data_IF_971229430784
#
_entry.id   IF_971229430784
#
_cell.length_a   1.000
_cell.length_b   1.000
_cell.length_c   1.000
_cell.angle_alpha   90.00
_cell.angle_beta   90.00
_cell.angle_gamma   90.00
#
_symmetry.space_group_name_H-M   'P 1'
#
loop_
_entity.id
_entity.type
_entity.pdbx_description
1 polymer ?
#
# COMPACT_ATOMS: atom_id res chain seq x y z
N UNK A 1 -3.42 36.49 -3.18
CA UNK A 1 -4.41 36.44 -4.33
C UNK A 1 -4.94 37.63 -4.92
N UNK A 2 -5.27 38.25 -5.86
CA UNK A 2 -5.98 39.34 -6.23
C UNK A 2 -5.73 39.43 -7.66
N UNK A 3 -6.45 41.07 -8.00
CA UNK A 3 -6.38 41.49 -9.53
C UNK A 3 -5.12 42.46 -9.54
N UNK A 4 -4.35 42.49 -10.58
CA UNK A 4 -2.88 43.17 -11.23
C UNK A 4 -3.38 43.68 -12.89
N UNK A 5 -3.06 44.86 -13.24
CA UNK A 5 -2.94 45.06 -14.49
C UNK A 5 -1.57 45.24 -14.99
N UNK A 6 -0.43 45.15 -13.47
CA UNK A 6 1.17 45.41 -13.92
C UNK A 6 1.57 43.98 -13.02
N UNK A 7 1.62 42.88 -14.03
CA UNK A 7 2.02 41.48 -12.95
C UNK A 7 3.63 41.88 -12.31
N UNK A 8 4.48 42.10 -13.24
CA UNK A 8 5.53 42.53 -13.25
C UNK A 8 6.12 43.35 -11.86
N UNK A 9 5.52 44.78 -11.46
CA UNK A 9 5.38 45.74 -10.41
C UNK A 9 4.47 44.83 -9.38
N UNK A 10 3.49 43.82 -9.48
CA UNK A 10 2.99 43.31 -8.05
C UNK A 10 3.78 42.44 -8.08
N UNK A 11 4.84 41.92 -8.59
CA UNK A 11 5.67 40.65 -8.10
C UNK A 11 6.57 41.52 -7.44
N UNK A 12 7.72 42.44 -7.89
CA UNK A 12 8.41 43.10 -7.25
C UNK A 12 7.90 43.75 -5.87
N UNK A 13 6.28 44.35 -6.17
CA UNK A 13 5.98 44.49 -4.23
C UNK A 13 5.69 43.48 -3.58
N UNK A 14 5.37 42.08 -3.79
CA UNK A 14 5.25 40.97 -2.98
C UNK A 14 6.68 40.58 -2.69
N UNK A 15 7.50 40.66 -3.62
CA UNK A 15 9.19 40.78 -2.74
C UNK A 15 9.21 40.88 -2.03
N UNK A 16 9.31 42.41 -1.83
CA UNK A 16 9.82 43.48 -0.95
C UNK A 16 8.94 43.50 0.72
N UNK A 17 7.39 42.98 -0.21
CA UNK A 17 6.75 42.93 1.45
C UNK A 17 6.58 41.80 1.71
N UNK A 18 6.57 40.67 1.32
CA UNK A 18 6.30 39.45 1.88
C UNK A 18 7.42 38.57 1.79
N UNK A 19 7.83 37.88 2.84
CA UNK A 19 8.93 36.89 3.30
C UNK A 19 8.80 35.64 3.14
N UNK A 20 7.58 35.51 2.95
CA UNK A 20 6.54 33.66 2.71
C UNK A 20 6.18 33.46 1.10
N UNK A 21 6.90 33.05 0.78
CA UNK A 21 6.21 32.42 -1.22
C UNK A 21 7.85 32.32 -2.06
N UNK A 22 7.48 31.20 -2.23
CA UNK A 22 8.66 30.81 -3.40
C UNK A 22 8.24 30.47 -4.81
N UNK A 23 7.21 30.50 -5.03
CA UNK A 23 5.85 30.40 -6.05
C UNK A 23 4.58 31.71 -6.84
N UNK A 24 4.85 32.22 -7.71
CA UNK A 24 3.56 33.14 -8.33
C UNK A 24 2.75 32.46 -9.16
N UNK A 25 1.77 32.58 -9.23
CA UNK A 25 0.99 31.98 -10.57
C UNK A 25 0.26 33.01 -10.89
N UNK A 26 0.32 33.79 -12.00
CA UNK A 26 -0.55 34.82 -13.18
C UNK A 26 -1.36 34.11 -13.95
N UNK A 27 -2.82 34.60 -14.11
CA UNK A 27 -3.78 33.99 -14.81
C UNK A 27 -3.86 34.83 -15.73
N UNK A 28 -4.24 35.06 -17.54
CA UNK A 28 -4.31 36.18 -17.99
C UNK A 28 -5.29 35.29 -19.24
N UNK A 29 -5.83 36.84 -20.01
CA UNK A 29 -6.58 35.85 -21.22
C UNK A 29 -6.25 36.51 -21.89
N UNK A 30 -5.92 35.82 -23.32
CA UNK A 30 -5.43 36.50 -24.91
C UNK A 30 -6.30 36.81 -25.71
N UNK A 31 -7.50 37.04 -25.16
CA UNK A 31 -8.86 37.47 -26.15
C UNK A 31 -9.06 38.99 -25.48
N UNK A 32 -8.63 39.24 -24.59
CA UNK A 32 -8.70 41.24 -23.72
C UNK A 32 -10.20 41.32 -23.49
N UNK A 33 -10.91 39.68 -23.38
CA UNK A 33 -12.15 39.62 -23.15
C UNK A 33 -12.52 39.61 -21.75
N UNK A 34 -11.86 39.54 -20.76
CA UNK A 34 -11.60 39.79 -19.12
C UNK A 34 -11.86 41.90 -18.94
N UNK A 35 -13.48 41.59 -18.18
CA UNK A 35 -12.95 43.07 -17.52
C UNK A 35 -13.53 42.93 -16.08
N UNK A 36 -13.38 44.22 -15.55
CA UNK A 36 -13.08 44.02 -14.36
C UNK A 36 -14.14 43.11 -13.36
N UNK A 37 -15.25 42.97 -13.82
CA UNK A 37 -16.41 42.20 -12.81
C UNK A 37 -15.85 40.49 -13.06
N UNK A 38 -15.54 40.29 -14.40
CA UNK A 38 -14.86 38.78 -14.69
C UNK A 38 -14.04 38.82 -13.61
N UNK A 39 -12.86 39.55 -13.59
CA UNK A 39 -11.78 39.50 -12.73
C UNK A 39 -12.27 39.11 -10.94
N UNK A 40 -13.15 40.37 -10.69
CA UNK A 40 -13.46 39.68 -9.41
C UNK A 40 -14.44 38.51 -8.74
N UNK A 41 -15.00 38.29 -10.07
CA UNK A 41 -16.06 36.97 -10.03
C UNK A 41 -15.02 35.77 -9.76
N UNK A 42 -13.83 35.49 -10.66
CA UNK A 42 -12.88 34.65 -10.32
C UNK A 42 -12.41 35.05 -9.38
N UNK A 43 -12.09 35.73 -8.79
CA UNK A 43 -10.67 35.78 -7.78
C UNK A 43 -12.29 35.22 -6.28
N UNK A 44 -13.17 35.81 -6.41
CA UNK A 44 -14.35 35.08 -5.38
C UNK A 44 -14.49 33.92 -5.15
N UNK A 45 -14.70 33.33 -6.49
CA UNK A 45 -14.74 31.53 -6.72
C UNK A 45 -13.43 31.02 -6.03
N UNK A 46 -12.12 31.41 -6.47
CA UNK A 46 -11.15 30.87 -6.01
C UNK A 46 -10.92 31.18 -4.58
N UNK A 47 -11.18 31.95 -4.32
CA UNK A 47 -11.21 32.41 -2.84
C UNK A 47 -11.98 31.37 -2.09
N UNK A 48 -13.28 31.44 -2.52
CA UNK A 48 -14.45 30.43 -1.86
C UNK A 48 -13.52 28.73 -2.14
N UNK A 49 -13.21 28.32 -3.19
CA UNK A 49 -12.61 27.35 -3.24
C UNK A 49 -11.50 26.84 -2.28
N UNK A 50 -10.69 27.66 -2.47
CA UNK A 50 -9.88 27.99 -1.06
C UNK A 50 -9.99 27.49 0.22
N UNK A 51 -10.92 28.16 0.45
CA UNK A 51 -11.42 27.92 2.29
C UNK A 51 -12.26 26.92 2.28
N UNK A 52 -13.23 26.26 1.43
CA UNK A 52 -13.71 25.23 1.40
C UNK A 52 -13.10 24.03 1.51
N UNK A 53 -11.91 23.68 0.78
CA UNK A 53 -10.74 23.06 0.37
C UNK A 53 -10.22 22.89 2.18
N UNK A 54 -9.71 24.03 3.07
CA UNK A 54 -9.14 24.00 4.24
C UNK A 54 -8.10 23.60 4.46
N UNK A 55 -7.56 23.00 3.33
CA UNK A 55 -6.06 23.12 3.52
C UNK A 55 -4.58 24.13 3.18
N UNK A 56 -5.44 25.34 3.30
CA UNK A 56 -3.88 26.64 3.13
C UNK A 56 -4.62 27.53 4.13
N UNK A 57 -3.17 28.23 4.69
CA UNK A 57 -3.77 29.13 4.95
C UNK A 57 -3.56 30.46 4.22
N UNK A 58 -5.02 30.85 4.26
CA UNK A 58 -5.17 32.26 3.51
C UNK A 58 -4.69 33.71 4.27
N UNK A 59 -3.42 33.89 3.52
CA UNK A 59 -3.15 35.29 3.92
C UNK A 59 -3.54 36.86 2.85
N UNK A 60 -4.76 36.76 2.87
CA UNK A 60 -5.18 37.99 2.01
C UNK A 60 -5.74 39.10 2.87
N UNK A 61 -5.63 40.31 2.64
CA UNK A 61 -5.88 41.44 3.25
C UNK A 61 -7.60 41.58 3.44
N UNK A 62 -7.93 41.25 2.23
CA UNK A 62 -9.69 40.99 1.96
C UNK A 62 -10.15 40.10 1.54
N UNK A 63 -11.61 39.34 2.11
CA UNK A 63 -12.27 38.59 1.52
C UNK A 63 -12.54 39.35 0.36
N UNK A 64 -12.55 38.64 -0.93
CA UNK A 64 -13.12 39.43 -2.26
C UNK A 64 -14.48 39.07 -2.28
N UNK A 65 -14.75 40.57 -2.64
CA UNK A 65 -16.20 40.42 -3.06
C UNK A 65 -16.74 40.11 -4.49
N UNK A 66 -17.50 39.09 -4.71
CA UNK A 66 -18.22 38.96 -5.76
C UNK A 66 -19.41 39.61 -6.23
N UNK A 67 -18.25 40.48 -7.91
CA UNK A 67 -19.04 41.58 -8.71
C UNK A 67 -20.63 40.46 -9.21
N UNK A 68 -21.52 41.21 -9.42
CA UNK A 68 -22.91 41.15 -10.24
C UNK A 68 -22.06 40.37 -12.18
N UNK A 69 -22.52 39.05 -12.33
CA UNK A 69 -21.88 39.14 -14.10
C UNK A 69 -23.01 38.12 -14.20
N UNK A 70 -23.65 38.41 -15.65
CA UNK A 70 -24.58 38.05 -16.17
C UNK A 70 -24.65 36.26 -16.47
N UNK A 71 -25.76 35.37 -16.48
CA UNK A 71 -25.83 34.14 -16.50
C UNK A 71 -24.88 33.45 -17.21
N UNK A 72 -24.94 33.81 -18.76
CA UNK A 72 -24.24 33.46 -19.74
C UNK A 72 -22.46 33.76 -19.54
N UNK A 73 -22.52 34.77 -18.54
CA UNK A 73 -21.04 35.14 -18.57
C UNK A 73 -20.13 34.12 -17.75
N UNK A 74 -20.91 34.09 -16.83
CA UNK A 74 -20.79 33.19 -15.45
C UNK A 74 -20.60 31.89 -15.66
N UNK A 75 -21.03 31.57 -16.62
CA UNK A 75 -21.03 29.95 -17.47
C UNK A 75 -19.51 30.10 -17.53
N UNK A 76 -19.06 30.81 -18.82
CA UNK A 76 -17.78 30.70 -19.27
C UNK A 76 -16.67 31.15 -18.33
N UNK A 77 -16.89 32.13 -17.56
CA UNK A 77 -15.89 32.14 -16.20
C UNK A 77 -15.55 30.79 -15.25
N UNK A 78 -16.92 30.24 -15.23
CA UNK A 78 -16.89 29.11 -14.60
C UNK A 78 -15.81 28.06 -15.41
N UNK A 79 -16.36 27.80 -16.16
CA UNK A 79 -14.96 26.81 -16.97
C UNK A 79 -13.57 27.59 -17.37
N UNK A 80 -13.45 28.81 -16.88
CA UNK A 80 -12.04 29.42 -16.89
C UNK A 80 -11.58 28.41 -15.57
N UNK A 81 -12.63 29.32 -14.82
CA UNK A 81 -11.75 28.37 -13.33
C UNK A 81 -12.14 27.33 -13.00
N UNK A 82 -12.27 26.20 -13.77
CA UNK A 82 -12.22 24.46 -13.75
C UNK A 82 -10.88 24.62 -14.82
N UNK A 83 -10.40 25.27 -15.48
CA UNK A 83 -9.15 25.05 -16.25
C UNK A 83 -8.04 25.33 -15.16
N UNK A 84 -8.21 27.00 -14.50
CA UNK A 84 -7.10 27.52 -13.17
C UNK A 84 -6.98 26.12 -12.19
N UNK A 85 -8.64 25.55 -11.93
CA UNK A 85 -7.90 24.45 -10.94
C UNK A 85 -7.54 23.56 -11.76
N UNK A 86 -7.95 22.98 -12.31
CA UNK A 86 -7.11 21.95 -13.20
C UNK A 86 -5.52 21.57 -13.86
N UNK A 87 -5.16 23.10 -13.66
CA UNK A 87 -3.74 23.33 -13.95
C UNK A 87 -3.08 23.30 -13.07
N UNK A 88 -4.02 23.86 -11.24
CA UNK A 88 -2.99 24.32 -10.63
C UNK A 88 -2.58 22.60 -9.95
N UNK A 89 -4.03 22.11 -9.89
CA UNK A 89 -4.28 20.62 -9.65
C UNK A 89 -3.05 19.71 -10.00
N UNK A 90 -3.29 19.49 -11.06
CA UNK A 90 -2.49 18.61 -12.25
C UNK A 90 -0.95 19.06 -12.51
N UNK A 91 -0.85 19.96 -12.51
CA UNK A 91 0.83 20.20 -12.91
C UNK A 91 1.61 20.68 -12.30
N UNK A 92 0.74 21.71 -11.25
CA UNK A 92 1.50 22.07 -10.34
C UNK A 92 1.54 20.92 -8.71
N UNK A 93 0.44 20.20 -8.66
CA UNK A 93 0.68 19.28 -7.67
C UNK A 93 -0.34 20.32 -6.23
N UNK A 94 -1.03 21.70 -6.80
CA UNK A 94 -1.74 21.90 -5.89
C UNK A 94 -2.78 21.73 -5.32
N UNK A 95 -3.20 20.75 -5.18
CA UNK A 95 -3.87 19.56 -4.66
C UNK A 95 -5.21 20.37 -4.97
N UNK A 96 -6.49 20.05 -5.44
CA UNK A 96 -7.70 20.08 -6.37
C UNK A 96 -8.36 21.33 -5.29
N UNK A 97 -9.05 22.07 -5.48
CA UNK A 97 -9.53 23.07 -3.93
C UNK A 97 -11.00 22.52 -3.73
N UNK A 98 -11.42 20.93 -4.26
CA UNK A 98 -12.58 19.98 -3.59
C UNK A 98 -11.79 19.74 -2.33
N UNK A 99 -12.62 20.06 -1.03
CA UNK A 99 -13.21 19.54 -0.11
C UNK A 99 -12.69 17.80 0.12
N UNK A 100 -11.82 17.36 0.89
CA UNK A 100 -11.37 15.91 0.98
C UNK A 100 -12.66 15.30 1.84
N UNK A 101 -13.45 14.47 1.21
CA UNK A 101 -14.53 13.81 1.55
C UNK A 101 -13.80 12.61 2.91
N UNK A 102 -13.54 13.11 3.75
CA UNK A 102 -12.63 11.80 4.31
C UNK A 102 -13.57 10.67 4.96
N UNK A 103 -14.89 11.33 4.69
CA UNK A 103 -15.34 9.70 5.17
C UNK A 103 -15.46 9.26 3.79
N UNK A 104 -15.31 9.36 2.77
CA UNK A 104 -15.26 8.19 1.65
C UNK A 104 -14.45 8.09 1.48
N UNK A 105 -13.05 8.59 2.05
CA UNK A 105 -11.80 7.97 1.64
C UNK A 105 -11.57 7.02 3.30
N UNK A 106 -12.32 6.92 4.17
CA UNK A 106 -12.11 6.31 5.31
C UNK A 106 -13.07 4.85 5.09
N UNK A 107 -13.54 5.10 4.02
CA UNK A 107 -15.01 4.10 3.45
C UNK A 107 -14.13 3.22 2.30
N UNK A 108 -13.97 3.75 1.91
CA UNK A 108 -12.82 3.28 0.63
C UNK A 108 -11.41 2.15 1.15
N UNK A 109 -10.77 2.54 2.24
CA UNK A 109 -10.00 2.15 3.00
C UNK A 109 -10.28 0.92 3.97
N UNK A 110 -11.14 0.98 4.16
CA UNK A 110 -12.19 0.01 5.17
C UNK A 110 -12.98 -0.84 3.88
N UNK A 111 -13.08 -0.95 3.09
CA UNK A 111 -13.38 -2.02 2.07
C UNK A 111 -11.99 -2.85 1.67
N UNK A 112 -10.96 -2.10 1.56
CA UNK A 112 -10.05 -2.58 0.91
C UNK A 112 -8.84 -3.69 2.07
N UNK A 113 -9.22 -3.17 3.38
CA UNK A 113 -8.57 -3.88 4.49
C UNK A 113 -9.84 -5.34 4.79
N UNK A 114 -10.99 -5.12 4.70
CA UNK A 114 -11.91 -5.92 4.12
C UNK A 114 -11.61 -7.27 3.54
N UNK A 115 -11.27 -7.10 2.35
CA UNK A 115 -10.97 -7.54 1.08
C UNK A 115 -9.72 -8.81 1.50
N UNK A 116 -8.41 -7.65 1.75
CA UNK A 116 -6.81 -8.25 2.38
C UNK A 116 -7.38 -9.35 3.35
N UNK A 117 -8.30 -8.69 4.78
CA UNK A 117 -8.83 -10.16 5.72
C UNK A 117 -9.50 -11.12 5.03
N UNK A 118 -10.31 -11.17 4.52
CA UNK A 118 -10.74 -12.11 3.72
C UNK A 118 -9.69 -13.31 2.68
N UNK A 119 -8.64 -12.54 1.83
CA UNK A 119 -7.62 -13.31 1.49
C UNK A 119 -6.65 -13.41 2.34
N UNK A 120 -6.19 -13.22 3.61
CA UNK A 120 -5.81 -13.47 4.24
C UNK A 120 -6.06 -14.75 4.88
N UNK A 121 -7.37 -14.94 5.43
CA UNK A 121 -8.41 -16.14 5.97
C UNK A 121 -8.70 -16.94 5.46
N UNK A 122 -8.66 -17.02 3.80
CA UNK A 122 -8.46 -18.27 2.72
C UNK A 122 -7.06 -19.09 2.60
N UNK A 123 -5.90 -18.25 2.92
CA UNK A 123 -4.64 -18.86 3.06
C UNK A 123 -4.80 -19.32 4.16
N UNK A 124 -5.44 -18.59 4.85
CA UNK A 124 -5.15 -19.46 6.68
C UNK A 124 -5.45 -21.16 6.16
N UNK A 125 -6.80 -20.98 6.07
CA UNK A 125 -7.47 -22.15 5.70
C UNK A 125 -6.70 -23.35 4.90
N UNK A 126 -5.97 -22.94 4.40
CA UNK A 126 -5.08 -24.24 3.59
C UNK A 126 -3.98 -24.13 3.82
N UNK A 127 -3.11 -23.58 4.99
CA UNK A 127 -2.01 -23.35 5.69
C UNK A 127 -1.69 -24.40 6.81
N UNK A 128 -0.91 -25.41 6.55
CA UNK A 128 -0.94 -26.78 8.04
C UNK A 128 0.73 -26.25 8.26
N UNK A 129 0.90 -26.24 9.37
CA UNK A 129 1.43 -26.21 10.97
C UNK A 129 2.25 -27.40 11.43
N UNK A 130 3.54 -27.04 11.82
CA UNK A 130 4.39 -28.69 12.58
C UNK A 130 5.03 -27.62 13.24
N UNK A 131 4.47 -27.60 14.54
CA UNK A 131 5.34 -26.95 16.05
C UNK A 131 5.46 -27.57 16.77
N UNK A 132 5.43 -29.24 17.03
CA UNK A 132 6.27 -29.72 17.73
C UNK A 132 7.55 -29.79 17.75
N UNK A 133 8.26 -30.76 19.05
CA UNK A 133 9.87 -30.91 19.19
C UNK A 133 10.47 -29.37 18.72
N UNK A 134 9.59 -28.32 19.68
CA UNK A 134 10.39 -27.12 19.18
C UNK A 134 10.78 -26.50 17.76
N UNK A 135 9.99 -27.07 16.66
CA UNK A 135 10.04 -26.71 15.09
C UNK A 135 8.91 -25.66 15.59
N UNK A 136 8.87 -24.97 14.44
CA UNK A 136 8.14 -23.70 14.08
C UNK A 136 7.83 -23.74 12.27
N UNK A 137 7.18 -24.96 11.52
CA UNK A 137 6.94 -24.40 10.14
C UNK A 137 5.94 -24.36 9.87
N UNK A 138 5.57 -23.85 8.53
CA UNK A 138 4.16 -23.19 7.93
C UNK A 138 4.59 -23.27 6.59
N UNK A 139 3.35 -24.30 6.28
CA UNK A 139 2.90 -24.98 4.74
C UNK A 139 2.09 -24.78 4.31
N UNK A 140 1.74 -25.52 3.06
CA UNK A 140 1.01 -26.28 2.51
C UNK A 140 0.80 -26.85 0.66
N UNK A 141 -0.69 -27.64 0.93
CA UNK A 141 -0.37 -28.28 -0.18
C UNK A 141 -0.35 -27.49 -1.98
N UNK A 142 0.78 -28.39 -2.40
CA UNK A 142 0.81 -27.59 -4.46
C UNK A 142 0.06 -28.87 -5.07
N UNK A 143 -0.58 -28.60 -6.32
CA UNK A 143 -0.89 -29.47 -7.50
C UNK A 143 -0.99 -30.78 -7.17
N UNK A 144 -2.35 -31.27 -7.06
CA UNK A 144 -3.53 -32.20 -6.58
C UNK A 144 -2.68 -32.96 -5.01
N UNK A 145 -2.01 -32.25 -4.27
CA UNK A 145 -1.52 -32.62 -3.32
C UNK A 145 -0.44 -33.44 -3.74
N UNK A 146 0.11 -33.85 -4.04
CA UNK A 146 1.47 -34.24 -4.55
C UNK A 146 2.89 -33.52 -4.34
N UNK A 147 2.68 -32.27 -4.21
CA UNK A 147 3.77 -31.35 -3.32
C UNK A 147 3.48 -30.95 -2.75
N UNK A 148 4.24 -30.29 -1.45
CA UNK A 148 4.13 -29.60 -0.25
C UNK A 148 4.76 -28.24 0.16
N UNK A 149 4.70 -26.97 -0.30
CA UNK A 149 5.28 -26.05 -0.17
C UNK A 149 5.68 -25.52 1.78
N UNK A 150 6.48 -25.52 1.53
CA UNK A 150 7.03 -24.72 3.13
C UNK A 150 7.87 -23.49 2.95
N UNK A 151 7.03 -22.55 4.10
CA UNK A 151 7.10 -21.05 4.22
C UNK A 151 8.38 -20.60 3.94
N UNK A 152 9.09 -19.40 3.15
CA UNK A 152 9.95 -18.61 3.98
C UNK A 152 10.19 -18.64 5.25
N UNK A 153 10.38 -18.34 6.62
CA UNK A 153 10.94 -18.43 7.81
C UNK A 153 10.51 -19.05 8.56
N UNK A 154 10.16 -20.95 7.89
CA UNK A 154 10.23 -21.53 8.66
C UNK A 154 10.71 -22.21 9.45
N UNK A 155 11.29 -23.11 10.65
CA UNK A 155 12.26 -23.74 11.31
C UNK A 155 12.16 -25.20 11.78
N UNK A 156 12.93 -25.51 11.65
CA UNK A 156 13.16 -27.25 11.94
C UNK A 156 13.47 -27.78 13.79
N UNK A 157 12.97 -28.45 13.77
CA UNK A 157 13.40 -28.68 15.28
C UNK A 157 14.23 -28.49 16.25
N UNK A 158 15.05 -28.80 17.42
CA UNK A 158 16.65 -28.39 17.54
C UNK A 158 17.39 -29.51 16.94
N UNK A 159 18.00 -28.88 16.29
CA UNK A 159 19.68 -29.96 15.99
C UNK A 159 19.83 -30.83 16.67
N UNK A 160 20.00 -30.35 17.74
CA UNK A 160 20.36 -31.35 19.09
C UNK A 160 20.23 -32.18 18.89
N UNK A 161 18.62 -32.54 18.89
CA UNK A 161 17.50 -33.42 19.13
C UNK A 161 17.09 -34.02 17.52
N UNK A 162 17.64 -33.92 16.87
CA UNK A 162 18.35 -34.78 15.84
C UNK A 162 17.70 -36.03 15.75
N UNK A 163 17.01 -37.31 15.75
CA UNK A 163 16.63 -38.63 15.03
C UNK A 163 17.93 -39.00 14.73
N UNK A 164 18.41 -40.31 15.36
CA UNK A 164 19.63 -41.08 15.38
C UNK A 164 19.62 -41.86 13.50
N UNK A 165 18.45 -42.02 13.07
CA UNK A 165 17.51 -42.55 11.98
C UNK A 165 17.78 -41.31 10.90
N UNK A 166 17.30 -39.74 11.32
CA UNK A 166 17.39 -39.10 9.96
C UNK A 166 19.17 -39.20 9.51
N UNK A 167 19.94 -39.99 9.54
CA UNK A 167 20.65 -39.76 8.63
C UNK A 167 20.60 -40.53 7.76
N UNK A 168 20.03 -42.03 8.26
CA UNK A 168 19.77 -43.14 6.67
C UNK A 168 18.95 -42.37 6.08
N UNK A 169 18.19 -41.54 5.99
CA UNK A 169 16.94 -40.90 5.25
C UNK A 169 17.28 -40.00 4.09
N UNK A 170 16.42 -39.90 3.00
CA UNK A 170 17.03 -39.01 1.57
C UNK A 170 16.86 -37.69 2.35
N UNK A 171 16.15 -37.07 3.57
CA UNK A 171 15.76 -36.02 3.77
C UNK A 171 16.91 -35.24 4.63
N UNK A 172 18.22 -36.41 4.77
CA UNK A 172 19.52 -35.99 5.08
C UNK A 172 20.57 -35.50 4.25
N UNK A 173 20.51 -35.85 3.45
CA UNK A 173 21.09 -35.75 1.93
C UNK A 173 20.45 -34.35 1.36
N UNK A 174 18.70 -34.11 1.44
CA UNK A 174 18.49 -33.21 1.11
C UNK A 174 18.91 -31.52 2.15
N UNK A 175 18.84 -31.72 2.90
CA UNK A 175 19.12 -30.73 4.24
C UNK A 175 20.71 -30.32 3.83
N UNK A 176 21.39 -31.30 3.17
CA UNK A 176 23.04 -30.86 2.92
C UNK A 176 23.19 -30.08 1.93
N UNK A 177 22.00 -30.53 0.50
CA UNK A 177 21.75 -29.77 -0.74
C UNK A 177 21.20 -28.52 -0.36
N UNK A 178 20.55 -28.33 0.28
CA UNK A 178 19.62 -27.25 0.89
C UNK A 178 19.91 -26.14 1.44
N UNK A 179 20.85 -26.26 2.77
CA UNK A 179 22.34 -25.67 3.05
C UNK A 179 23.12 -25.41 1.59
N UNK A 180 23.59 -25.96 1.27
CA UNK A 180 24.71 -25.34 -0.05
C UNK A 180 23.84 -24.72 -1.53
N UNK A 181 22.58 -24.49 -1.49
CA UNK A 181 22.11 -23.42 -2.30
C UNK A 181 21.64 -22.52 -1.24
N UNK A 182 21.65 -22.21 -0.16
CA UNK A 182 21.24 -21.19 1.04
C UNK A 182 20.00 -21.14 0.99
N UNK A 183 19.27 -21.98 0.99
CA UNK A 183 17.69 -21.87 1.09
C UNK A 183 17.90 -22.41 2.84
N UNK A 184 18.36 -23.36 3.15
CA UNK A 184 18.75 -23.14 4.82
C UNK A 184 19.70 -22.81 5.77
N UNK A 185 19.75 -21.97 6.70
CA UNK A 185 20.96 -21.39 7.44
C UNK A 185 20.47 -21.76 8.61
N UNK A 186 22.19 -21.79 9.30
CA UNK A 186 21.94 -22.71 10.89
C UNK A 186 21.64 -21.41 11.66
N UNK A 187 20.65 -21.04 12.68
CA UNK A 187 20.56 -20.13 13.58
C UNK A 187 20.61 -20.97 14.54
N UNK A 188 21.02 -20.66 15.55
CA UNK A 188 20.49 -20.64 16.99
C UNK A 188 20.53 -21.75 17.28
N UNK A 189 20.89 -22.69 16.79
CA UNK A 189 20.85 -24.77 17.16
C UNK A 189 19.62 -25.06 16.13
N UNK A 190 19.12 -24.14 15.34
CA UNK A 190 17.78 -24.98 14.34
C UNK A 190 18.43 -24.42 12.80
N UNK A 191 17.48 -24.96 11.57
CA UNK A 191 17.98 -24.81 10.67
C UNK A 191 16.24 -24.04 10.07
N UNK A 192 16.99 -22.65 9.50
CA UNK A 192 15.80 -21.58 9.31
C UNK A 192 15.68 -21.64 7.70
N UNK A 193 14.29 -21.58 6.99
CA UNK A 193 14.37 -21.66 5.32
C UNK A 193 14.36 -20.02 5.26
N UNK A 194 15.47 -19.47 4.33
CA UNK A 194 15.48 -18.11 3.77
C UNK A 194 15.10 -18.01 2.28
N UNK A 195 14.16 -19.16 1.95
CA UNK A 195 13.16 -19.09 1.02
C UNK A 195 12.18 -19.93 0.91
N UNK A 196 11.09 -19.65 0.20
CA UNK A 196 9.60 -20.78 0.29
C UNK A 196 10.45 -21.84 -0.72
N UNK A 197 10.12 -22.91 0.17
CA UNK A 197 10.58 -24.23 -0.84
C UNK A 197 9.80 -25.65 -0.92
N UNK A 198 9.94 -26.35 -2.02
CA UNK A 198 8.88 -26.97 -2.92
C UNK A 198 9.06 -28.18 -2.71
N UNK A 199 8.90 -29.15 -1.67
CA UNK A 199 9.55 -30.65 -1.78
C UNK A 199 8.13 -31.73 -2.63
N UNK A 200 8.72 -32.87 -2.64
CA UNK A 200 7.83 -33.96 -3.62
C UNK A 200 7.10 -34.27 -3.19
N UNK A 201 6.59 -34.34 -1.53
CA UNK A 201 5.73 -34.75 -0.27
C UNK A 201 5.33 -34.30 0.62
N UNK A 202 4.18 -34.35 1.48
CA UNK A 202 4.56 -33.65 2.31
C UNK A 202 5.29 -34.54 3.57
N UNK A 203 5.65 -35.77 3.27
CA UNK A 203 6.43 -36.07 4.09
C UNK A 203 7.99 -36.16 4.18
N UNK A 204 8.44 -35.88 2.89
CA UNK A 204 9.55 -35.41 2.69
C UNK A 204 10.32 -33.94 3.15
N UNK A 205 9.11 -32.50 3.63
CA UNK A 205 8.95 -32.24 4.36
C UNK A 205 8.96 -31.88 5.87
N UNK A 206 8.22 -33.04 6.33
CA UNK A 206 7.95 -32.86 7.42
C UNK A 206 9.36 -33.95 7.93
N UNK A 207 9.73 -34.87 7.41
CA UNK A 207 11.42 -35.57 7.70
C UNK A 207 12.31 -34.70 7.95
N UNK A 208 12.40 -33.56 6.82
CA UNK A 208 13.33 -32.48 7.45
C UNK A 208 13.21 -31.23 8.33
N UNK A 209 11.99 -31.31 8.63
CA UNK A 209 11.57 -30.38 9.75
C UNK A 209 11.47 -30.74 11.04
N UNK A 210 10.96 -32.15 11.03
CA UNK A 210 11.42 -32.82 12.29
C UNK A 210 13.05 -33.21 12.50
N UNK A 211 13.61 -33.11 11.32
CA UNK A 211 15.26 -33.97 11.73
C UNK A 211 15.07 -35.83 11.81
N UNK A 212 13.93 -36.56 11.21
CA UNK A 212 13.67 -37.73 11.50
C UNK A 212 12.52 -38.19 10.91
N UNK A 213 12.41 -39.78 10.55
CA UNK A 213 11.67 -40.46 10.07
C UNK A 213 9.93 -39.69 10.50
N UNK A 214 9.24 -39.67 9.40
CA UNK A 214 7.85 -39.12 9.95
C UNK A 214 6.64 -39.67 9.40
N UNK A 215 5.38 -39.44 9.23
CA UNK A 215 4.23 -39.48 8.38
C UNK A 215 3.55 -37.86 8.08
N UNK A 216 4.01 -36.88 7.17
CA UNK A 216 4.06 -35.87 6.99
C UNK A 216 2.34 -35.52 6.78
N UNK A 217 1.56 -36.56 6.21
CA UNK A 217 0.10 -36.68 6.52
C UNK A 217 -0.71 -36.34 7.84
N UNK A 218 0.02 -36.91 8.86
CA UNK A 218 -0.42 -36.91 10.61
C UNK A 218 -0.11 -35.93 11.18
N UNK A 219 1.57 -35.48 10.58
CA UNK A 219 2.22 -34.10 11.25
C UNK A 219 1.80 -32.78 10.90
N UNK A 220 2.04 -32.62 9.72
CA UNK A 220 0.99 -31.20 9.28
C UNK A 220 -0.14 -30.85 9.64
N UNK A 221 -0.47 -30.03 10.34
CA UNK A 221 -1.94 -30.18 11.27
C UNK A 221 -2.67 -27.96 10.60
N UNK A 222 -3.66 -27.76 10.50
CA UNK A 222 -3.83 -26.52 10.36
C UNK A 222 -4.42 -26.18 11.57
N UNK A 223 -4.85 -25.07 11.93
CA UNK A 223 -4.96 -24.22 13.09
C UNK A 223 -5.55 -24.78 14.24
N UNK A 224 -6.54 -25.85 13.62
CA UNK A 224 -7.85 -26.59 14.40
C UNK A 224 -7.53 -27.97 14.87
N UNK A 225 -6.14 -28.41 14.55
CA UNK A 225 -5.63 -29.03 15.04
C UNK A 225 -5.58 -30.71 14.12
N UNK A 226 -6.18 -30.20 12.76
CA UNK A 226 -6.82 -31.77 12.03
C UNK A 226 -5.68 -31.75 10.73
N UNK A 227 -5.03 -33.13 10.85
CA UNK A 227 -4.15 -32.91 10.35
C UNK A 227 -4.74 -33.40 8.53
N UNK A 228 -3.24 -32.97 7.71
CA UNK A 228 -3.72 -33.26 6.27
C UNK A 228 -4.26 -34.83 5.66
N UNK A 229 -4.19 -35.83 6.51
CA UNK A 229 -4.63 -37.24 6.47
C UNK A 229 -6.11 -37.10 6.37
N UNK A 230 -6.99 -36.34 6.89
CA UNK A 230 -8.65 -35.99 6.71
C UNK A 230 -9.00 -35.60 5.47
N UNK A 231 -8.18 -35.10 4.78
CA UNK A 231 -8.75 -34.52 3.31
C UNK A 231 -8.43 -35.77 2.37
N UNK A 232 -7.85 -36.70 2.49
CA UNK A 232 -7.98 -37.73 1.65
C UNK A 232 -9.42 -38.68 1.85
N UNK A 233 -10.14 -38.46 3.08
CA UNK A 233 -11.36 -39.50 3.23
C UNK A 233 -12.32 -38.50 2.27
#
# INVERSE_FOLDING_TARGET
>A
MGETEEAAIRLLNHDKKKEFWDYAYFFFSNTHNLNKADVKFLEAKIYQAIKEAGRYKLENASIPKESHVHDIRQSELMDMFKTIEFILGGAFNLFPFKKVDLQLEVNETKEKINHLKQQLDELEKETFYMTQKGADAKGYLLGEGKKFVVLKGSKTASIEKAANSFKEISAATNLERLKKQGVLQEIDGYYQFNETHIFNSPSGASDLIYLGATNGWKEWKNKEGESLEKLRE
#
